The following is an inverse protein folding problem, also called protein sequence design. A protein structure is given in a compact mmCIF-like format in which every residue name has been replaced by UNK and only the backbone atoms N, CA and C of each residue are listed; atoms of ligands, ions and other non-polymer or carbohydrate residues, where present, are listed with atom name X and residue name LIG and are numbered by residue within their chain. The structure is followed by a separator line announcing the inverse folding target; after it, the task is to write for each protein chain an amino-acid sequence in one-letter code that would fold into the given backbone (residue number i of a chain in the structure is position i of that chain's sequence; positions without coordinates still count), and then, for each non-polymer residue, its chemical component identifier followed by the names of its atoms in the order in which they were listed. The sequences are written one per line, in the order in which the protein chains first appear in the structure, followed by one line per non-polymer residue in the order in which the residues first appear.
data_IF_411119360190
#
_entry.id   IF_411119360190
#
_cell.length_a   1.000
_cell.length_b   1.000
_cell.length_c   1.000
_cell.angle_alpha   90.00
_cell.angle_beta   90.00
_cell.angle_gamma   90.00
#
_symmetry.space_group_name_H-M   'P 1'
#
loop_
_entity.id
_entity.type
_entity.pdbx_description
1 polymer ?
#
# COMPACT_ATOMS: atom_id res chain seq x y z
N UNK A 1 -10.03 16.63 6.17
CA UNK A 1 -10.99 16.15 6.94
C UNK A 1 -10.36 16.42 8.55
N UNK A 2 -10.59 17.35 9.10
CA UNK A 2 -9.60 18.08 10.18
C UNK A 2 -10.12 17.46 11.63
N UNK A 3 -9.71 17.29 12.63
CA UNK A 3 -9.64 16.80 13.75
C UNK A 3 -8.74 17.17 14.75
N UNK A 4 -9.68 18.21 15.60
CA UNK A 4 -8.79 19.30 16.24
C UNK A 4 -8.13 18.73 17.63
N UNK A 5 -6.94 18.99 18.13
CA UNK A 5 -6.96 18.24 19.34
C UNK A 5 -7.47 19.68 20.29
N UNK A 6 -8.12 18.85 21.91
CA UNK A 6 -8.87 19.58 22.37
C UNK A 6 -7.91 20.91 23.10
N UNK A 7 -6.65 20.76 23.68
CA UNK A 7 -5.35 21.35 24.33
C UNK A 7 -4.55 22.85 22.72
N UNK A 8 -4.17 23.80 23.78
CA UNK A 8 -3.46 24.68 23.02
C UNK A 8 -2.16 24.65 22.86
N UNK A 9 -1.97 24.86 21.87
CA UNK A 9 -2.18 25.27 20.90
C UNK A 9 -2.90 23.90 19.70
N UNK A 10 -4.27 24.44 19.19
CA UNK A 10 -4.93 23.52 18.87
C UNK A 10 -4.34 22.89 17.31
N UNK A 11 -4.22 21.87 16.78
CA UNK A 11 -3.64 21.12 15.82
C UNK A 11 -4.35 20.06 15.08
N UNK A 12 -4.70 20.07 14.17
CA UNK A 12 -5.14 18.66 13.22
C UNK A 12 -4.72 17.33 13.50
N UNK A 13 -4.78 16.37 14.92
CA UNK A 13 -4.37 15.20 14.26
C UNK A 13 -4.54 14.72 13.50
N UNK A 14 -5.26 14.64 12.61
CA UNK A 14 -5.58 14.26 11.01
C UNK A 14 -5.18 14.71 9.53
N UNK A 15 -4.09 15.37 10.13
CA UNK A 15 -3.41 16.39 9.34
C UNK A 15 -2.48 15.44 7.95
N UNK A 16 -2.66 13.78 8.13
CA UNK A 16 -1.78 12.87 7.10
C UNK A 16 -3.29 12.46 6.19
N UNK A 17 -4.31 12.67 6.52
CA UNK A 17 -5.47 12.39 5.49
C UNK A 17 -5.51 12.56 4.07
N UNK A 18 -5.18 12.18 3.44
CA UNK A 18 -5.29 12.71 1.57
C UNK A 18 -7.13 11.96 1.22
N UNK A 19 -6.97 12.57 -0.11
CA UNK A 19 -8.23 12.21 -0.56
C UNK A 19 -8.61 10.57 -0.62
N UNK A 20 -7.74 9.64 -1.10
CA UNK A 20 -7.97 8.83 -0.89
C UNK A 20 -8.82 8.02 0.56
N UNK A 21 -7.85 8.52 1.29
CA UNK A 21 -7.92 7.58 2.84
C UNK A 21 -9.43 8.31 3.35
N UNK A 22 -9.30 9.87 3.05
CA UNK A 22 -10.36 10.45 3.46
C UNK A 22 -11.81 9.66 2.66
N UNK A 23 -12.14 8.94 1.42
CA UNK A 23 -12.72 8.20 0.98
C UNK A 23 -13.06 7.06 1.43
N UNK A 24 -11.91 6.72 1.51
CA UNK A 24 -11.72 5.04 2.20
C UNK A 24 -12.72 5.39 3.70
N UNK A 25 -12.05 6.30 4.84
CA UNK A 25 -12.51 6.60 6.09
C UNK A 25 -14.37 6.60 6.35
N UNK A 26 -14.66 7.39 4.88
CA UNK A 26 -16.00 8.06 4.41
C UNK A 26 -16.67 6.46 4.35
N UNK A 27 -16.44 5.75 3.47
CA UNK A 27 -17.03 4.70 2.81
C UNK A 27 -17.22 3.65 3.93
N UNK A 28 -15.93 3.23 4.53
CA UNK A 28 -16.02 2.42 5.88
C UNK A 28 -16.91 2.63 7.23
N UNK A 29 -16.89 3.86 7.17
CA UNK A 29 -18.14 4.46 8.72
C UNK A 29 -19.44 4.09 8.36
N UNK A 30 -19.97 4.57 6.46
CA UNK A 30 -20.91 3.95 6.39
C UNK A 30 -21.83 2.53 5.85
N UNK A 31 -20.62 2.39 5.83
CA UNK A 31 -20.38 0.37 6.02
C UNK A 31 -20.80 -0.20 7.33
N UNK A 32 -20.18 0.34 8.33
CA UNK A 32 -20.19 0.33 9.35
C UNK A 32 -21.55 0.54 10.51
N UNK A 33 -21.84 1.23 9.97
CA UNK A 33 -23.62 1.75 10.22
C UNK A 33 -24.16 0.92 9.84
N UNK A 34 -24.41 0.65 8.40
CA UNK A 34 -25.29 -0.49 7.81
C UNK A 34 -25.00 -1.90 8.54
N UNK A 35 -23.70 -2.30 8.57
CA UNK A 35 -23.39 -3.83 9.47
C UNK A 35 -24.25 -3.37 10.59
N UNK A 36 -23.53 -2.53 11.76
CA UNK A 36 -24.26 -2.57 12.95
C UNK A 36 -26.20 -2.60 12.87
N UNK A 37 -26.52 -1.92 12.27
CA UNK A 37 -27.89 -1.85 11.68
C UNK A 37 -28.55 -3.22 11.88
N UNK A 38 -28.14 -3.81 10.87
CA UNK A 38 -28.27 -5.57 10.42
C UNK A 38 -28.40 -6.50 11.53
N UNK A 39 -26.95 -6.19 12.21
CA UNK A 39 -26.35 -6.88 13.46
C UNK A 39 -27.88 -6.77 14.80
N UNK A 40 -27.99 -6.02 14.64
CA UNK A 40 -29.05 -5.34 15.89
C UNK A 40 -30.53 -6.30 15.28
N UNK A 41 -31.11 -5.94 14.34
CA UNK A 41 -32.36 -7.07 13.82
C UNK A 41 -31.89 -8.39 14.65
N UNK A 42 -31.13 -8.67 14.50
CA UNK A 42 -30.99 -10.78 14.57
C UNK A 42 -31.18 -10.82 16.35
N UNK A 43 -31.62 -11.95 16.27
CA UNK A 43 -31.77 -12.70 17.88
C UNK A 43 -30.67 -12.12 18.74
N UNK A 44 -30.80 -12.18 19.56
CA UNK A 44 -29.76 -11.61 21.16
C UNK A 44 -28.15 -13.20 20.67
N UNK A 45 -28.82 -14.58 20.56
CA UNK A 45 -27.66 -15.40 19.97
C UNK A 45 -26.70 -15.22 19.20
N UNK A 46 -27.28 -14.43 17.78
CA UNK A 46 -26.83 -14.76 16.73
C UNK A 46 -26.27 -12.83 16.49
N UNK A 47 -26.36 -11.85 17.62
CA UNK A 47 -26.10 -10.80 17.54
C UNK A 47 -24.44 -10.91 17.84
N UNK A 48 -23.67 -11.67 18.93
CA UNK A 48 -22.67 -11.85 19.22
C UNK A 48 -22.06 -12.46 18.10
N UNK A 49 -22.30 -13.24 17.31
CA UNK A 49 -21.70 -13.91 16.44
C UNK A 49 -21.49 -13.12 14.86
N UNK A 50 -22.95 -12.22 14.95
CA UNK A 50 -22.56 -11.46 13.51
C UNK A 50 -21.67 -10.13 14.20
N UNK A 51 -21.42 -9.94 15.88
CA UNK A 51 -20.40 -8.51 15.92
C UNK A 51 -19.21 -9.02 15.33
N UNK A 52 -18.98 -10.57 16.25
CA UNK A 52 -17.24 -11.08 15.69
C UNK A 52 -17.24 -11.29 14.20
N UNK A 53 -18.27 -11.29 13.54
CA UNK A 53 -17.92 -11.69 11.65
C UNK A 53 -17.81 -10.09 11.05
N UNK A 54 -18.28 -9.23 11.59
CA UNK A 54 -18.12 -7.88 11.42
C UNK A 54 -17.01 -7.18 11.77
N UNK A 55 -16.13 -7.32 12.89
CA UNK A 55 -14.98 -6.63 13.52
C UNK A 55 -13.87 -7.75 12.60
N UNK A 56 -14.10 -9.44 12.35
CA UNK A 56 -13.09 -9.58 11.35
C UNK A 56 -12.91 -8.98 9.89
N UNK A 57 -14.23 -8.54 9.16
CA UNK A 57 -14.02 -7.65 8.47
C UNK A 57 -13.97 -8.88 7.36
N UNK A 58 -13.58 -8.00 5.43
CA UNK A 58 -13.09 -8.35 4.30
C UNK A 58 -11.44 -8.52 3.98
N UNK A 59 -10.62 -9.46 3.85
CA UNK A 59 -9.35 -9.82 3.68
C UNK A 59 -9.01 -8.45 2.60
N UNK A 60 -7.80 -8.16 2.76
CA UNK A 60 -7.51 -6.22 2.29
C UNK A 60 -7.71 -7.02 0.84
N UNK A 61 -7.06 -8.91 0.48
CA UNK A 61 -6.52 -8.82 -1.01
C UNK A 61 -8.47 -8.89 -1.60
N UNK A 62 -9.14 -9.20 -1.05
CA UNK A 62 -10.47 -9.58 -1.60
C UNK A 62 -11.22 -8.47 -1.32
N UNK A 63 -10.81 -6.89 -1.15
CA UNK A 63 -11.32 -5.71 -1.35
C UNK A 63 -10.70 -5.57 -3.03
N UNK A 64 -9.94 -5.39 -3.54
CA UNK A 64 -9.59 -4.97 -4.99
C UNK A 64 -9.08 -6.15 -5.60
N UNK A 65 -9.24 -5.95 -7.30
CA UNK A 65 -9.04 -6.25 -8.33
C UNK A 65 -7.89 -5.91 -8.61
N UNK A 66 -7.02 -4.41 -8.80
CA UNK A 66 -5.72 -4.59 -9.06
C UNK A 66 -4.82 -3.52 -7.95
N UNK A 67 -3.40 -4.22 -7.71
CA UNK A 67 -2.60 -4.06 -6.94
C UNK A 67 -1.22 -3.25 -7.45
N UNK A 68 -0.50 -2.32 -6.39
CA UNK A 68 1.03 -2.12 -6.66
C UNK A 68 1.62 -2.66 -5.82
N UNK A 69 2.61 -3.66 -5.96
CA UNK A 69 3.08 -4.15 -5.30
C UNK A 69 4.48 -3.10 -5.08
N UNK A 70 5.36 -3.07 -3.85
CA UNK A 70 6.53 -1.84 -3.22
C UNK A 70 7.64 -3.05 -2.71
N UNK A 71 8.68 -3.03 -3.24
CA UNK A 71 9.38 -4.15 -3.17
C UNK A 71 10.68 -3.22 -2.81
N UNK A 72 11.49 -3.23 -1.51
CA UNK A 72 12.10 -2.47 -1.14
C UNK A 72 13.34 -3.14 -0.80
N UNK A 73 14.46 -3.50 -0.80
CA UNK A 73 16.01 -4.25 -0.80
C UNK A 73 16.82 -3.58 -0.13
N UNK A 74 17.75 -4.18 0.39
CA UNK A 74 18.80 -3.58 1.26
C UNK A 74 20.02 -4.41 1.00
N UNK A 75 21.17 -4.34 0.68
CA UNK A 75 22.06 -5.17 0.91
C UNK A 75 22.23 -6.44 1.88
N UNK A 76 22.37 -5.71 3.33
CA UNK A 76 22.23 -5.90 4.37
C UNK A 76 20.81 -5.89 4.81
N UNK A 77 20.63 -7.00 6.54
CA UNK A 77 19.71 -6.53 7.16
C UNK A 77 19.50 -4.90 7.78
N UNK A 78 20.86 -4.49 8.52
CA UNK A 78 20.54 -3.28 8.73
C UNK A 78 20.18 -2.21 8.03
N UNK A 79 20.89 -2.16 6.60
CA UNK A 79 20.57 -1.05 6.04
C UNK A 79 19.21 -1.03 5.15
N UNK A 80 19.29 -2.76 4.84
CA UNK A 80 18.01 -2.50 4.15
C UNK A 80 16.86 -2.06 5.47
N UNK A 81 16.63 -2.60 6.47
CA UNK A 81 15.23 -2.22 7.38
C UNK A 81 15.27 -0.21 7.05
N UNK A 82 16.57 -0.07 7.70
CA UNK A 82 16.48 1.41 7.96
C UNK A 82 15.90 1.98 6.64
N UNK A 83 16.17 1.89 5.17
CA UNK A 83 15.85 2.02 3.97
C UNK A 83 14.82 1.67 3.94
N UNK A 84 14.36 0.63 4.13
CA UNK A 84 12.33 0.33 3.93
C UNK A 84 11.66 0.92 4.66
N UNK A 85 12.12 1.48 6.19
CA UNK A 85 11.07 2.30 6.73
C UNK A 85 11.22 3.95 6.51
N UNK A 86 12.23 4.19 5.93
CA UNK A 86 12.40 5.29 5.27
C UNK A 86 11.50 5.94 3.83
N UNK A 87 11.47 4.46 2.99
CA UNK A 87 10.52 4.25 1.94
C UNK A 87 8.97 4.55 2.78
N UNK A 88 8.75 3.62 3.63
CA UNK A 88 7.23 3.44 4.52
C UNK A 88 6.52 4.56 4.71
N UNK A 89 7.81 5.36 5.38
CA UNK A 89 6.90 6.97 5.89
C UNK A 89 6.59 7.62 4.25
N UNK A 90 7.41 7.55 3.28
CA UNK A 90 7.17 8.02 2.05
C UNK A 90 6.44 7.79 0.64
N UNK A 91 5.45 6.67 1.11
CA UNK A 91 4.63 5.54 0.21
C UNK A 91 3.43 6.71 0.44
N UNK A 92 2.93 6.70 1.77
CA UNK A 92 1.77 7.84 2.00
C UNK A 92 1.54 9.12 1.36
N UNK A 93 2.78 9.92 1.86
CA UNK A 93 3.09 11.29 1.08
C UNK A 93 3.42 11.40 -0.20
N UNK A 94 4.13 10.32 -0.72
CA UNK A 94 4.43 10.61 -1.96
C UNK A 94 4.17 9.84 -3.42
N UNK A 95 4.04 8.43 -3.09
CA UNK A 95 3.47 7.93 -4.03
C UNK A 95 1.72 7.54 -4.27
N UNK A 96 1.54 7.58 -2.58
CA UNK A 96 -0.72 7.80 -3.17
C UNK A 96 -0.88 9.54 -3.20
N UNK A 97 -0.05 10.10 -3.05
CA UNK A 97 -0.54 11.29 -3.77
C UNK A 97 -0.04 11.42 -5.40
N UNK A 98 1.20 10.93 -5.71
CA UNK A 98 0.85 10.85 -7.08
C UNK A 98 -0.04 10.40 -7.85
N UNK A 99 -0.31 8.69 -7.05
CA UNK A 99 -1.69 7.93 -8.07
C UNK A 99 -2.94 8.78 -7.78
N UNK A 100 -3.02 9.78 -7.03
CA UNK A 100 -4.14 10.37 -6.85
C UNK A 100 -4.30 11.15 -8.29
N UNK A 101 -3.47 11.73 -8.83
CA UNK A 101 -3.36 12.75 -10.29
C UNK A 101 -3.76 11.49 -11.02
N UNK A 102 -3.77 10.21 -11.31
CA UNK A 102 -4.11 9.57 -12.41
C UNK A 102 -5.59 9.37 -12.52
N UNK A 103 -5.92 9.70 -13.87
CA UNK A 103 -7.71 10.20 -13.78
C UNK A 103 -8.34 8.73 -13.76
N UNK A 104 -7.89 8.02 -14.22
CA UNK A 104 -9.04 6.46 -13.88
C UNK A 104 -8.61 6.04 -12.59
N UNK A 105 -8.07 6.23 -11.62
CA UNK A 105 -7.80 5.69 -10.12
C UNK A 105 -9.06 6.52 -9.05
N UNK A 106 -10.04 5.55 -8.75
CA UNK A 106 -11.15 6.58 -8.02
C UNK A 106 -10.07 6.45 -6.53
N UNK A 107 -9.27 6.01 -6.06
CA UNK A 107 -8.86 5.82 -5.09
C UNK A 107 -7.88 5.26 -4.59
N UNK A 108 -6.56 5.25 -4.13
CA UNK A 108 -6.10 4.03 -3.41
C UNK A 108 -5.66 3.56 -2.12
N UNK A 109 -5.72 2.04 -1.51
CA UNK A 109 -5.13 2.15 -0.29
C UNK A 109 -4.01 1.52 0.30
N UNK A 110 -3.25 1.82 0.99
CA UNK A 110 -2.39 1.18 0.98
C UNK A 110 -2.58 -0.16 2.19
N UNK A 111 -2.06 -1.25 2.16
CA UNK A 111 -2.33 -2.11 3.35
C UNK A 111 -1.49 -1.81 4.60
N UNK A 112 -2.57 -1.57 5.96
CA UNK A 112 -1.52 -1.27 7.15
C UNK A 112 -0.73 -1.90 7.76
N UNK A 113 -1.03 -3.27 7.67
CA UNK A 113 0.10 -4.03 8.47
C UNK A 113 -0.19 -5.16 7.61
N UNK A 114 -0.24 -5.32 6.43
CA UNK A 114 0.58 -6.73 5.82
C UNK A 114 1.75 -6.24 5.01
N UNK A 115 3.07 -6.61 5.61
CA UNK A 115 4.22 -6.33 5.25
C UNK A 115 4.99 -7.65 5.45
N UNK A 116 5.49 -8.34 4.27
CA UNK A 116 6.38 -9.69 4.30
C UNK A 116 7.71 -8.90 4.17
N UNK A 117 8.90 -9.75 5.07
CA UNK A 117 10.10 -9.35 5.47
C UNK A 117 10.86 -10.72 4.77
N UNK A 118 11.93 -10.57 4.73
CA UNK A 118 13.23 -11.62 4.47
C UNK A 118 13.73 -11.40 3.13
N UNK A 119 13.82 -13.08 2.28
CA UNK A 119 14.99 -13.06 1.09
C UNK A 119 13.46 -12.95 0.29
N UNK A 120 14.51 -12.10 -0.55
CA UNK A 120 13.85 -11.26 -2.26
C UNK A 120 13.26 -12.20 -2.72
N UNK A 121 11.83 -12.41 -3.25
CA UNK A 121 11.04 -13.82 -3.73
C UNK A 121 11.73 -13.16 -5.37
N UNK A 122 11.88 -14.36 -6.16
CA UNK A 122 12.93 -14.27 -7.45
C UNK A 122 11.56 -13.83 -8.51
N UNK A 123 10.50 -14.08 -8.58
CA UNK A 123 8.95 -14.09 -9.09
C UNK A 123 8.48 -12.26 -9.10
N UNK A 124 9.13 -11.95 -8.23
CA UNK A 124 8.95 -10.21 -7.94
C UNK A 124 9.70 -9.54 -8.96
N UNK A 125 11.03 -9.95 -8.85
CA UNK A 125 11.74 -9.02 -9.20
C UNK A 125 12.61 -9.23 -10.58
N UNK A 126 11.28 -9.06 -11.69
CA UNK A 126 11.55 -9.74 -13.03
C UNK A 126 11.65 -8.88 -13.75
N UNK A 127 12.68 -8.29 -13.33
CA UNK A 127 13.38 -7.21 -14.73
C UNK A 127 15.02 -7.94 -14.80
N UNK A 128 15.66 -8.05 -16.09
CA UNK A 128 17.01 -8.80 -16.68
C UNK A 128 18.12 -7.97 -15.82
N UNK A 129 17.67 -6.55 -15.49
CA UNK A 129 18.69 -5.67 -14.66
C UNK A 129 18.38 -5.51 -13.25
N UNK A 130 17.41 -6.26 -12.84
CA UNK A 130 17.97 -6.48 -11.41
C UNK A 130 18.24 -8.04 -10.32
N UNK A 131 18.77 -8.68 -11.40
CA UNK A 131 18.65 -10.16 -11.66
C UNK A 131 19.54 -11.19 -10.98
N UNK A 132 20.66 -10.21 -10.15
CA UNK A 132 21.78 -11.32 -9.51
C UNK A 132 22.44 -11.27 -8.16
N UNK A 133 22.48 -9.33 -8.01
CA UNK A 133 23.51 -9.09 -7.11
C UNK A 133 22.10 -8.95 -6.01
N UNK A 134 20.95 -9.25 -6.27
CA UNK A 134 19.90 -8.69 -5.17
C UNK A 134 18.91 -9.87 -4.66
N UNK A 135 19.30 -11.02 -5.18
CA UNK A 135 18.57 -12.18 -5.13
C UNK A 135 18.56 -13.04 -3.50
N UNK A 136 19.75 -12.60 -3.17
CA UNK A 136 20.04 -13.06 -1.16
C UNK A 136 19.31 -12.07 -0.08
N UNK A 137 19.34 -10.97 -1.10
CA UNK A 137 19.57 -9.73 -0.28
C UNK A 137 18.27 -9.44 1.25
N UNK A 138 18.26 -9.17 1.85
CA UNK A 138 17.22 -8.36 2.51
C UNK A 138 16.09 -7.51 2.34
N UNK A 139 14.77 -7.95 2.62
CA UNK A 139 14.43 -6.89 1.74
C UNK A 139 12.30 -7.16 2.73
N UNK A 140 12.06 -6.07 2.34
CA UNK A 140 10.24 -5.56 2.28
C UNK A 140 9.91 -5.36 1.52
N UNK A 141 8.33 -5.87 1.66
CA UNK A 141 7.22 -5.91 0.52
C UNK A 141 6.46 -5.17 1.34
N UNK A 142 5.51 -4.16 0.36
CA UNK A 142 4.33 -4.06 0.73
C UNK A 142 3.30 -3.86 -0.81
N UNK A 143 2.07 -4.37 -0.20
CA UNK A 143 1.07 -3.71 -1.04
C UNK A 143 0.20 -2.83 -1.34
N UNK A 144 -0.45 -2.03 -2.07
CA UNK A 144 -1.24 -0.80 -2.21
C UNK A 144 -2.33 -1.53 -3.55
N UNK A 145 -3.99 -1.36 -2.73
CA UNK A 145 -4.68 -1.63 -3.68
C UNK A 145 -5.74 -0.34 -4.26
N UNK A 146 -5.84 -0.43 -5.63
CA UNK A 146 -6.35 0.67 -6.25
C UNK A 146 -7.47 0.39 -7.00
N UNK A 147 -8.36 1.10 -6.08
CA UNK A 147 -9.98 1.21 -6.97
C UNK A 147 -9.75 2.02 -8.25
N UNK A 148 -10.37 0.56 -9.65
CA UNK A 148 -10.70 1.03 -10.74
C UNK A 148 -11.59 1.25 -10.90
N UNK A 149 -12.42 1.69 -12.12
CA UNK A 149 -13.32 1.37 -12.65
C UNK A 149 -13.64 -0.11 -13.55
N UNK A 150 -14.54 -0.70 -13.13
CA UNK A 150 -14.86 -2.28 -13.12
C UNK A 150 -14.68 -2.84 -14.79
N UNK A 151 -14.82 -2.04 -15.72
CA UNK A 151 -14.45 -1.96 -17.02
C UNK A 151 -12.93 -1.83 -17.06
N UNK A 152 -11.65 -1.74 -16.69
CA UNK A 152 -10.72 -1.42 -16.06
C UNK A 152 -10.08 -2.99 -16.92
N UNK A 153 -9.18 -2.18 -17.89
CA UNK A 153 -8.28 -3.32 -18.66
C UNK A 153 -6.72 -2.89 -18.76
N UNK A 154 -6.06 -3.56 -17.72
CA UNK A 154 -4.71 -3.25 -18.00
C UNK A 154 -3.82 -3.49 -19.40
N UNK A 155 -4.01 -1.99 -20.29
CA UNK A 155 -3.79 -1.87 -21.59
C UNK A 155 -2.06 -1.63 -21.26
N UNK A 156 -1.26 -1.86 -22.91
CA UNK A 156 -0.41 -1.70 -22.65
C UNK A 156 0.63 -0.43 -22.57
N UNK A 157 -0.74 0.91 -22.25
CA UNK A 157 -0.89 2.30 -22.04
C UNK A 157 -0.75 2.47 -21.01
N UNK A 158 -1.64 1.69 -20.12
CA UNK A 158 -2.06 2.33 -18.69
C UNK A 158 -1.18 1.78 -17.86
N UNK A 159 0.20 0.70 -18.53
CA UNK A 159 1.19 -0.05 -18.01
C UNK A 159 2.35 1.22 -18.55
N UNK A 160 2.23 1.96 -19.54
CA UNK A 160 3.30 3.18 -19.57
C UNK A 160 2.91 4.56 -18.45
N UNK A 161 1.45 4.68 -18.23
CA UNK A 161 1.15 5.87 -17.32
C UNK A 161 1.54 5.32 -15.99
N UNK A 162 0.94 3.65 -15.57
CA UNK A 162 1.25 3.62 -14.52
C UNK A 162 3.19 3.82 -13.77
N UNK A 163 3.98 3.36 -14.47
CA UNK A 163 5.38 3.11 -14.48
C UNK A 163 5.79 4.59 -14.43
N UNK A 164 5.06 5.33 -15.43
CA UNK A 164 5.88 6.61 -15.60
C UNK A 164 5.21 7.23 -13.93
N UNK A 165 4.50 7.05 -13.23
CA UNK A 165 4.41 7.64 -11.40
C UNK A 165 5.27 6.60 -10.88
N UNK A 166 5.51 5.41 -10.88
CA UNK A 166 6.90 5.09 -10.67
C UNK A 166 7.71 4.62 -10.34
N UNK A 167 8.56 5.88 -11.69
CA UNK A 167 9.37 6.00 -11.98
C UNK A 167 10.10 7.63 -10.97
N UNK A 168 8.61 8.30 -11.31
CA UNK A 168 8.79 9.31 -10.32
C UNK A 168 9.10 9.10 -9.29
N UNK A 169 8.35 8.35 -8.65
CA UNK A 169 8.59 7.72 -7.19
C UNK A 169 9.82 7.45 -6.91
N UNK A 170 10.47 6.22 -7.71
CA UNK A 170 11.64 6.01 -7.38
C UNK A 170 12.73 6.52 -7.75
N UNK A 171 12.73 8.02 -8.55
CA UNK A 171 13.78 8.68 -8.63
C UNK A 171 13.51 9.68 -7.47
N UNK A 172 12.26 10.33 -6.83
CA UNK A 172 12.84 11.28 -6.10
C UNK A 172 13.11 10.53 -4.30
N UNK A 173 12.92 9.57 -4.25
CA UNK A 173 12.78 8.65 -3.14
C UNK A 173 14.56 8.48 -2.87
N UNK A 174 15.35 7.89 -3.71
CA UNK A 174 16.31 7.25 -4.21
C UNK A 174 17.03 9.31 -3.59
N UNK A 175 16.97 10.24 -4.63
CA UNK A 175 17.17 11.23 -4.42
C UNK A 175 17.48 12.04 -3.28
N UNK A 176 16.26 11.73 -2.39
CA UNK A 176 16.14 11.80 -0.92
C UNK A 176 16.58 11.08 0.58
N UNK A 177 16.90 9.91 0.02
CA UNK A 177 17.66 9.20 0.43
C UNK A 177 19.26 9.33 0.84
N UNK A 178 19.95 9.87 -0.28
CA UNK A 178 21.14 9.94 -0.71
C UNK A 178 21.61 11.11 -0.02
N UNK A 179 20.75 12.67 0.31
CA UNK A 179 21.16 13.60 0.38
C UNK A 179 21.23 13.59 2.44
N UNK A 180 20.22 12.46 2.58
CA UNK A 180 20.19 12.34 4.06
C UNK A 180 21.23 11.81 4.65
N UNK A 181 21.74 10.63 3.98
CA UNK A 181 22.56 9.54 5.03
C UNK A 181 23.81 9.14 4.06
N UNK A 182 24.70 9.84 3.06
CA UNK A 182 25.85 9.76 2.47
C UNK A 182 25.60 8.61 2.39
N UNK A 183 24.80 7.27 1.80
CA UNK A 183 25.16 6.00 1.41
C UNK A 183 25.06 5.76 -0.48
N UNK A 184 25.68 5.08 -0.53
CA UNK A 184 25.98 4.79 -1.97
C UNK A 184 24.75 4.18 -2.57
N UNK A 185 24.74 3.98 -3.94
CA UNK A 185 23.01 4.19 -4.67
C UNK A 185 23.33 2.45 -4.73
N UNK A 186 24.80 2.20 -4.95
CA UNK A 186 24.77 0.39 -4.70
C UNK A 186 24.25 -0.37 -4.13
N UNK A 187 24.05 0.15 -2.54
CA UNK A 187 23.55 -0.52 -1.66
C UNK A 187 22.20 -1.29 -1.46
N UNK A 188 21.33 -0.02 -1.84
CA UNK A 188 19.53 -0.21 -2.08
C UNK A 188 19.22 -0.06 -2.88
N UNK A 189 17.87 -0.54 -3.34
CA UNK A 189 17.11 -0.59 -4.50
C UNK A 189 15.34 -0.52 -3.92
N UNK A 190 14.62 -0.23 -5.23
CA UNK A 190 13.24 -0.01 -4.50
C UNK A 190 13.07 -0.76 -5.94
N UNK A 191 11.58 -1.46 -6.02
CA UNK A 191 11.01 -2.09 -7.58
C UNK A 191 9.62 -2.18 -6.82
N UNK A 192 8.72 -1.21 -8.07
CA UNK A 192 7.17 -0.99 -7.80
C UNK A 192 6.61 -1.92 -9.26
N UNK A 193 6.26 -3.01 -9.18
CA UNK A 193 5.50 -3.55 -10.19
C UNK A 193 3.72 -3.82 -9.90
N UNK A 194 2.74 -3.52 -10.86
CA UNK A 194 1.79 -3.60 -10.88
C UNK A 194 1.43 -5.20 -10.60
N UNK A 195 0.14 -5.43 -9.80
CA UNK A 195 -0.13 -7.25 -9.69
C UNK A 195 -1.84 -7.11 -9.90
N UNK A 196 -2.43 -8.13 -10.51
CA UNK A 196 -3.25 -8.27 -10.84
C UNK A 196 -4.08 -9.08 -9.79
N UNK A 197 -5.16 -9.45 -9.14
CA UNK A 197 -5.66 -9.84 -7.74
C UNK A 197 -5.10 -11.22 -7.83
N UNK A 198 -4.84 -12.33 -9.16
CA UNK A 198 -4.56 -13.59 -9.20
C UNK A 198 -3.43 -13.63 -8.79
N UNK A 199 -2.55 -12.49 -8.84
CA UNK A 199 -1.14 -12.73 -8.67
C UNK A 199 -1.29 -12.00 -7.27
N UNK A 200 -1.83 -11.08 -6.50
CA UNK A 200 -1.83 -11.03 -5.18
C UNK A 200 -2.62 -11.82 -4.51
N UNK A 201 -3.42 -12.98 -4.67
CA UNK A 201 -3.85 -13.67 -4.08
C UNK A 201 -2.56 -14.62 -3.19
N UNK A 202 -1.91 -15.02 -4.79
CA UNK A 202 -1.07 -15.94 -4.79
C UNK A 202 0.32 -15.49 -3.89
N UNK A 203 0.22 -14.30 -3.71
CA UNK A 203 1.77 -13.65 -2.82
C UNK A 203 1.44 -13.04 -1.38
N UNK A 204 -0.36 -12.71 -1.31
CA UNK A 204 -0.82 -11.99 -0.15
C UNK A 204 -1.73 -12.65 0.28
N UNK A 205 -2.18 -13.99 -0.52
CA UNK A 205 -3.31 -14.50 0.40
C UNK A 205 -2.75 -15.64 1.64
N UNK A 206 -4.08 -15.05 2.96
CA UNK A 206 -3.71 -15.76 3.83
C UNK A 206 -4.06 -17.46 3.48
N UNK A 207 -3.10 -18.44 3.66
CA UNK A 207 -3.76 -19.73 3.41
C UNK A 207 -4.02 -20.02 5.28
#
# INVERSE_FOLDING_TARGET
MPILTPAYPQQSSAFNVNYSTMKIIKQTVIQGLKGIRQIRRQSSTNFNEGLKQWIKGVDFVDKYNHFVTIICVGIDKNIGEDFCNFVKNRIRVELVLSLEEYPKLEYSHISPNKSKKGKCEKRLIAGKKFKKFWEDNWCKQWIVGLNMPELFNYSKNEKIFLNYYFLKFIKKIKGKYIKHRKIERTNVAIHLRYTDIHEAKKFWGDN
#
